data_IF_052979178636
#
_entry.id   IF_052979178636
#
_cell.length_a   1.000
_cell.length_b   1.000
_cell.length_c   1.000
_cell.angle_alpha   90.00
_cell.angle_beta   90.00
_cell.angle_gamma   90.00
#
_symmetry.space_group_name_H-M   'P 1'
#
loop_
_entity.id
_entity.type
_entity.pdbx_description
1 polymer ?
#
# COMPACT_ATOMS: atom_id res chain seq x y z
N UNK A 1 -21.52 12.99 -54.09
CA UNK A 1 -21.59 11.92 -53.10
C UNK A 1 -20.13 11.81 -52.56
N UNK A 2 -18.76 12.03 -53.41
CA UNK A 2 -17.79 11.72 -52.38
C UNK A 2 -17.49 12.87 -51.39
N UNK A 3 -17.74 14.18 -51.28
CA UNK A 3 -17.35 15.30 -50.29
C UNK A 3 -17.98 14.91 -49.10
N UNK A 4 -19.24 14.01 -48.78
CA UNK A 4 -20.38 13.71 -47.83
C UNK A 4 -19.58 12.66 -47.11
N UNK A 5 -18.98 12.05 -47.56
CA UNK A 5 -18.16 10.54 -47.31
C UNK A 5 -16.81 10.75 -46.40
N UNK A 6 -16.12 11.92 -46.92
CA UNK A 6 -14.84 12.25 -46.36
C UNK A 6 -15.30 13.18 -45.02
N UNK A 7 -16.46 13.86 -45.23
CA UNK A 7 -17.23 14.69 -43.64
C UNK A 7 -17.57 13.65 -42.56
N UNK A 8 -18.01 12.91 -42.72
CA UNK A 8 -18.60 11.41 -42.34
C UNK A 8 -17.63 10.48 -41.41
N UNK A 9 -16.23 10.88 -42.31
CA UNK A 9 -14.89 9.63 -41.97
C UNK A 9 -14.33 10.46 -40.53
N UNK A 10 -14.18 11.95 -40.77
CA UNK A 10 -13.69 12.85 -40.05
C UNK A 10 -13.96 13.17 -38.33
N UNK A 11 -15.47 12.93 -38.95
CA UNK A 11 -16.41 12.63 -36.88
C UNK A 11 -16.11 11.72 -36.31
N UNK A 12 -15.79 10.76 -36.52
CA UNK A 12 -15.08 9.20 -35.66
C UNK A 12 -14.30 8.94 -35.07
N UNK A 13 -13.06 10.42 -35.18
CA UNK A 13 -12.06 10.25 -34.52
C UNK A 13 -11.98 10.21 -33.43
N UNK A 14 -13.03 11.64 -32.59
CA UNK A 14 -12.80 12.42 -31.70
C UNK A 14 -13.73 11.96 -30.62
N UNK A 15 -13.90 10.58 -30.43
CA UNK A 15 -14.52 9.88 -29.38
C UNK A 15 -13.42 9.01 -28.62
N UNK A 16 -12.41 9.35 -28.20
CA UNK A 16 -11.37 8.98 -27.64
C UNK A 16 -10.80 9.50 -26.07
N UNK A 17 -11.96 10.67 -25.33
CA UNK A 17 -11.62 10.63 -24.01
C UNK A 17 -12.22 9.77 -23.25
N UNK A 18 -11.24 8.43 -22.69
CA UNK A 18 -11.66 7.45 -21.73
C UNK A 18 -11.24 8.92 -20.56
N UNK A 19 -12.46 9.02 -19.45
CA UNK A 19 -11.89 9.13 -18.33
C UNK A 19 -11.37 8.53 -17.15
N UNK A 20 -9.89 9.28 -17.33
CA UNK A 20 -8.84 8.33 -16.09
C UNK A 20 -9.41 8.78 -14.87
N UNK A 21 -9.97 7.82 -13.94
CA UNK A 21 -9.90 8.26 -12.85
C UNK A 21 -9.13 9.14 -12.47
N UNK A 22 -8.19 8.82 -12.09
CA UNK A 22 -7.48 9.21 -10.92
C UNK A 22 -6.97 10.70 -12.15
N UNK A 23 -6.90 10.76 -13.51
CA UNK A 23 -6.78 12.74 -13.94
C UNK A 23 -8.06 12.73 -13.36
N UNK A 24 -8.84 12.83 -12.69
CA UNK A 24 -9.83 13.24 -12.61
C UNK A 24 -9.97 13.74 -10.90
N UNK A 25 -9.34 12.87 -10.25
CA UNK A 25 -8.92 13.17 -8.78
C UNK A 25 -7.84 14.32 -8.95
N UNK A 26 -6.57 14.31 -9.87
CA UNK A 26 -6.24 15.32 -9.55
C UNK A 26 -6.70 16.60 -10.10
N UNK A 27 -7.84 16.62 -10.83
CA UNK A 27 -8.56 17.58 -10.84
C UNK A 27 -9.29 18.49 -10.51
N UNK A 28 -10.24 17.30 -9.39
CA UNK A 28 -11.03 18.03 -8.59
C UNK A 28 -10.45 18.88 -7.60
N UNK A 29 -8.66 18.90 -7.41
CA UNK A 29 -7.93 19.92 -6.49
C UNK A 29 -8.52 19.78 -4.86
N UNK A 30 -9.03 18.30 -4.74
CA UNK A 30 -8.91 17.83 -3.44
C UNK A 30 -8.32 17.60 -2.49
N UNK A 31 -7.50 18.74 -1.86
CA UNK A 31 -7.11 19.39 -0.94
C UNK A 31 -6.80 17.88 0.01
N UNK A 32 -6.84 17.00 -0.19
CA UNK A 32 -6.95 15.54 0.70
C UNK A 32 -5.41 15.19 1.14
N UNK A 33 -4.28 15.66 0.60
CA UNK A 33 -2.90 15.44 0.41
C UNK A 33 -2.53 14.35 0.20
N UNK A 34 -3.30 13.29 -0.22
CA UNK A 34 -3.05 11.98 -0.96
C UNK A 34 -3.44 11.05 -2.36
N UNK A 35 -2.84 9.95 -2.78
CA UNK A 35 -3.41 9.57 -3.93
C UNK A 35 -4.44 8.72 -3.30
N UNK A 36 -5.76 8.63 -3.14
CA UNK A 36 -6.81 7.05 -3.05
C UNK A 36 -6.64 6.54 -4.47
N UNK A 37 -5.84 5.16 -3.95
CA UNK A 37 -5.99 3.81 -5.01
C UNK A 37 -7.48 3.27 -5.26
N UNK A 38 -7.58 2.57 -6.00
CA UNK A 38 -9.13 2.00 -6.79
C UNK A 38 -9.00 0.47 -6.10
N UNK A 39 -7.92 -0.06 -5.16
CA UNK A 39 -7.58 -1.33 -4.44
C UNK A 39 -7.43 -2.20 -5.92
N UNK A 40 -6.66 -1.52 -6.37
CA UNK A 40 -6.02 -2.13 -7.57
C UNK A 40 -4.79 -2.98 -6.68
N UNK A 41 -4.94 -4.32 -7.33
CA UNK A 41 -3.92 -5.56 -6.73
C UNK A 41 -2.81 -5.75 -7.99
N UNK A 42 -1.66 -5.93 -7.51
CA UNK A 42 -0.40 -6.36 -8.27
C UNK A 42 0.12 -7.50 -7.95
N UNK A 43 0.51 -8.53 -8.63
CA UNK A 43 0.98 -10.01 -8.36
C UNK A 43 1.76 -9.83 -9.14
N UNK A 44 3.07 -10.21 -8.33
CA UNK A 44 4.62 -10.23 -9.37
C UNK A 44 5.00 -11.62 -9.65
N UNK A 45 5.02 -12.16 -10.92
CA UNK A 45 5.50 -13.43 -11.28
C UNK A 45 6.67 -14.08 -10.60
N UNK A 46 6.86 -15.38 -9.73
CA UNK A 46 7.43 -15.38 -8.66
C UNK A 46 8.98 -15.04 -9.73
N UNK A 47 9.74 -15.28 -10.82
CA UNK A 47 10.50 -14.80 -11.64
C UNK A 47 10.76 -13.20 -11.85
N UNK A 48 9.66 -12.44 -11.68
CA UNK A 48 9.75 -10.91 -11.66
C UNK A 48 9.62 -10.02 -10.37
N UNK A 49 9.66 -10.89 -9.32
CA UNK A 49 9.63 -10.02 -7.94
C UNK A 49 10.48 -8.79 -7.48
N UNK A 50 10.32 -8.31 -7.37
CA UNK A 50 10.92 -7.18 -6.93
C UNK A 50 12.03 -7.55 -5.85
N UNK A 51 12.74 -7.24 -5.65
CA UNK A 51 13.94 -7.11 -4.59
C UNK A 51 13.88 -5.95 -3.86
N UNK A 52 13.61 -5.55 -2.12
CA UNK A 52 14.15 -4.63 -1.88
C UNK A 52 15.18 -4.47 -1.01
N UNK A 53 15.33 -3.06 -1.05
CA UNK A 53 16.94 -2.61 -0.57
C UNK A 53 17.04 -2.86 1.17
N UNK A 54 17.87 -3.04 1.91
CA UNK A 54 17.82 -3.28 3.57
C UNK A 54 17.44 -1.24 3.90
N UNK A 55 16.25 -1.55 4.67
CA UNK A 55 16.28 -0.25 5.71
C UNK A 55 15.98 -0.35 6.96
N UNK A 56 15.57 0.63 7.97
CA UNK A 56 15.94 0.50 9.12
C UNK A 56 14.98 1.70 9.64
N UNK A 57 14.01 1.82 10.59
CA UNK A 57 13.64 2.79 11.76
C UNK A 57 13.28 2.94 12.41
N UNK A 58 12.58 4.12 13.19
CA UNK A 58 12.05 3.78 14.84
C UNK A 58 10.79 4.13 14.12
N UNK A 59 10.35 2.77 15.27
CA UNK A 59 8.97 2.77 15.71
C UNK A 59 8.04 3.91 16.31
N UNK A 60 6.74 3.84 16.64
CA UNK A 60 6.27 4.73 17.45
C UNK A 60 6.26 4.35 18.92
N UNK A 61 6.54 3.49 19.09
CA UNK A 61 6.88 2.97 20.60
C UNK A 61 8.45 3.65 20.63
N UNK A 62 9.08 3.97 20.00
CA UNK A 62 10.58 4.21 20.59
C UNK A 62 11.68 2.82 19.65
N UNK A 63 11.02 1.91 19.88
CA UNK A 63 11.98 0.94 19.66
C UNK A 63 12.58 0.83 17.96
N UNK A 64 13.68 0.18 18.13
CA UNK A 64 14.20 -0.02 16.02
C UNK A 64 13.82 -1.09 15.72
N UNK A 65 13.45 -1.01 14.83
CA UNK A 65 13.08 -1.97 13.32
C UNK A 65 14.21 -2.34 12.31
N UNK A 66 14.74 -3.12 11.82
CA UNK A 66 15.46 -3.53 10.65
C UNK A 66 14.95 -4.61 10.02
N UNK A 67 15.08 -3.67 8.71
CA UNK A 67 14.25 -5.26 7.69
C UNK A 67 15.14 -6.62 7.67
N UNK A 68 16.28 -7.09 8.57
CA UNK A 68 17.01 -8.02 8.36
C UNK A 68 16.16 -8.89 9.86
N UNK A 69 15.59 -8.53 10.83
CA UNK A 69 15.05 -8.92 11.66
C UNK A 69 13.45 -9.52 11.28
N UNK A 70 13.19 -9.38 10.13
CA UNK A 70 11.90 -9.73 9.22
C UNK A 70 12.23 -11.51 8.40
N UNK A 71 13.77 -11.09 8.63
CA UNK A 71 13.88 -12.13 7.52
C UNK A 71 13.21 -13.17 8.28
N UNK A 72 12.64 -14.40 6.52
CA UNK A 72 12.09 -15.80 7.40
C UNK A 72 10.69 -15.90 7.28
N UNK A 73 10.33 -14.53 7.81
CA UNK A 73 8.44 -14.12 7.67
C UNK A 73 8.22 -13.76 6.67
N UNK A 74 6.63 -14.23 5.87
CA UNK A 74 6.31 -13.74 4.92
C UNK A 74 5.57 -11.87 6.00
N UNK A 75 6.12 -10.89 5.51
CA UNK A 75 5.92 -9.52 5.58
C UNK A 75 4.90 -8.74 4.85
N UNK A 76 3.87 -8.48 5.82
CA UNK A 76 2.45 -7.50 5.17
C UNK A 76 3.09 -6.18 5.72
N UNK A 77 3.44 -5.15 4.80
CA UNK A 77 3.94 -4.16 4.75
C UNK A 77 2.28 -2.68 4.64
N UNK A 78 2.35 -1.75 5.23
CA UNK A 78 1.29 -0.99 5.03
C UNK A 78 1.62 0.50 5.55
N UNK A 79 1.21 0.86 4.13
CA UNK A 79 1.58 2.81 4.33
C UNK A 79 0.81 3.32 4.55
N UNK A 80 0.38 4.62 5.54
CA UNK A 80 -0.42 4.81 6.67
C UNK A 80 -0.09 5.89 6.92
N UNK A 81 -1.64 7.05 7.36
CA UNK A 81 -1.44 8.07 8.09
C UNK A 81 -2.77 8.09 8.89
N UNK A 82 -2.78 8.94 10.24
CA UNK A 82 -4.06 8.73 10.75
C UNK A 82 -5.42 9.56 10.32
N UNK A 83 -4.87 10.83 9.31
CA UNK A 83 -6.48 11.61 8.93
C UNK A 83 -6.39 10.99 7.86
N UNK A 84 -6.33 9.96 7.24
CA UNK A 84 -5.99 9.30 5.99
C UNK A 84 -7.48 8.20 6.14
N UNK A 85 -8.86 9.13 5.20
CA UNK A 85 -10.03 7.99 5.42
C UNK A 85 -9.68 6.76 4.88
N UNK A 86 -9.51 5.93 4.13
CA UNK A 86 -9.22 4.80 3.80
C UNK A 86 -8.45 4.23 4.48
N UNK A 87 -7.57 4.80 5.03
CA UNK A 87 -6.68 4.09 6.14
C UNK A 87 -7.59 3.95 7.21
N UNK A 88 -8.32 4.66 7.95
CA UNK A 88 -8.68 4.17 8.85
C UNK A 88 -10.16 3.58 8.76
N UNK A 89 -10.50 3.00 7.33
CA UNK A 89 -11.72 2.01 7.16
C UNK A 89 -11.45 0.44 7.31
N UNK A 90 -9.87 0.42 6.78
CA UNK A 90 -8.98 -0.64 6.63
C UNK A 90 -8.21 -1.16 8.11
N UNK A 91 -8.22 -0.39 8.95
CA UNK A 91 -7.36 -0.33 10.40
C UNK A 91 -7.87 -1.37 10.91
N UNK A 92 -9.55 -1.87 11.14
CA UNK A 92 -10.23 -3.15 11.99
C UNK A 92 -9.57 -4.47 11.40
N UNK A 93 -9.49 -4.26 9.59
CA UNK A 93 -9.69 -5.55 8.84
C UNK A 93 -7.95 -5.92 9.26
N UNK A 94 -7.11 -4.91 8.94
CA UNK A 94 -5.73 -5.18 9.40
C UNK A 94 -5.27 -5.97 10.28
N UNK A 95 -5.93 -4.97 11.80
CA UNK A 95 -5.78 -5.80 12.95
C UNK A 95 -6.33 -7.18 12.93
N UNK A 96 -7.48 -7.27 12.68
CA UNK A 96 -7.61 -8.93 12.54
C UNK A 96 -6.88 -10.07 12.34
N UNK A 97 -6.78 -8.92 10.68
CA UNK A 97 -5.65 -10.37 9.95
C UNK A 97 -3.92 -10.37 10.77
N UNK A 98 -3.63 -9.43 11.11
CA UNK A 98 -2.94 -9.79 12.09
C UNK A 98 -2.96 -10.77 13.49
N UNK A 99 -4.06 -10.38 13.42
CA UNK A 99 -3.60 -11.80 15.06
C UNK A 99 -4.20 -13.13 14.23
N UNK A 100 -5.19 -12.71 13.21
CA UNK A 100 -5.47 -14.38 12.42
C UNK A 100 -3.99 -15.15 11.91
N UNK A 101 -2.87 -14.51 11.94
CA UNK A 101 -1.95 -14.85 11.05
C UNK A 101 -0.83 -14.91 12.27
N UNK A 102 -0.79 -14.42 13.43
CA UNK A 102 0.04 -14.57 14.58
C UNK A 102 1.07 -15.56 14.74
N UNK A 103 0.15 -16.78 14.57
CA UNK A 103 0.66 -18.22 14.79
C UNK A 103 1.81 -18.48 13.50
N UNK A 104 1.46 -18.34 12.19
CA UNK A 104 2.06 -18.62 10.61
C UNK A 104 3.17 -17.97 10.42
N UNK A 105 4.45 -17.41 11.14
CA UNK A 105 5.30 -16.62 10.69
C UNK A 105 4.76 -15.63 9.70
N UNK A 106 3.75 -14.85 9.98
CA UNK A 106 3.35 -13.74 9.43
C UNK A 106 4.11 -12.44 10.23
N UNK A 107 4.58 -11.98 9.56
CA UNK A 107 4.35 -10.20 10.50
C UNK A 107 4.17 -9.05 9.89
N UNK A 108 3.37 -8.62 10.76
CA UNK A 108 2.44 -6.80 9.80
C UNK A 108 3.21 -5.83 10.34
N UNK A 109 3.76 -5.32 9.81
CA UNK A 109 4.67 -3.47 9.78
C UNK A 109 3.94 -2.53 8.94
N UNK A 110 3.26 -1.46 10.16
CA UNK A 110 2.98 -0.27 9.51
C UNK A 110 4.07 0.38 9.51
N UNK A 111 4.31 1.45 8.37
CA UNK A 111 4.95 2.57 7.78
C UNK A 111 4.01 4.23 7.94
N UNK A 112 4.66 4.74 9.16
CA UNK A 112 3.65 5.79 8.90
C UNK A 112 4.72 7.06 8.47
N UNK A 113 3.95 7.68 7.34
CA UNK A 113 4.30 8.59 6.79
C UNK A 113 4.15 10.22 7.02
N UNK A 114 3.26 10.44 8.14
CA UNK A 114 3.14 11.87 8.29
C UNK A 114 3.29 12.24 9.97
N UNK A 115 2.73 11.32 10.64
CA UNK A 115 2.05 11.90 12.06
C UNK A 115 3.46 11.66 12.98
N UNK A 116 2.95 11.95 14.39
CA UNK A 116 3.69 12.31 15.35
C UNK A 116 3.45 10.63 15.87
N UNK A 117 4.53 10.25 16.89
CA UNK A 117 4.79 8.90 17.21
C UNK A 117 3.23 8.80 18.48
N UNK A 118 2.49 10.16 19.01
CA UNK A 118 1.50 10.14 20.16
C UNK A 118 0.62 9.87 18.97
N UNK A 119 0.23 10.73 17.70
CA UNK A 119 -0.83 10.19 17.21
C UNK A 119 -0.59 8.73 16.52
N UNK A 120 -0.19 8.26 15.98
CA UNK A 120 0.23 7.06 15.79
C UNK A 120 -0.30 6.35 16.94
N UNK A 121 0.44 6.18 17.89
CA UNK A 121 -0.07 5.10 19.48
C UNK A 121 -1.71 5.98 19.63
N UNK A 122 -2.16 6.83 19.43
CA UNK A 122 -3.68 7.13 19.77
C UNK A 122 -4.28 6.34 18.31
N UNK A 123 -3.63 6.19 17.35
CA UNK A 123 -4.55 5.72 16.24
C UNK A 123 -4.73 4.21 16.63
N UNK A 124 -3.96 3.34 16.94
CA UNK A 124 -3.30 2.10 17.30
C UNK A 124 -4.53 1.73 18.61
N UNK A 125 -4.61 2.38 19.67
CA UNK A 125 -5.43 2.18 20.29
C UNK A 125 -6.98 2.67 20.41
N UNK A 126 -6.94 3.46 19.00
CA UNK A 126 -8.57 3.39 18.42
C UNK A 126 -8.84 1.88 17.62
N UNK A 127 -8.33 1.58 17.38
CA UNK A 127 -8.27 0.57 15.72
C UNK A 127 -8.22 -0.87 16.72
N UNK A 128 -7.55 -1.35 17.57
CA UNK A 128 -7.05 -2.25 17.89
C UNK A 128 -5.49 -3.01 17.02
N UNK A 129 -4.87 -2.01 16.43
CA UNK A 129 -3.52 -2.34 16.10
C UNK A 129 -2.35 -2.94 16.83
N UNK A 130 -1.87 -3.66 16.99
CA UNK A 130 -0.92 -4.48 17.76
C UNK A 130 0.43 -4.62 16.98
N UNK A 131 0.61 -4.55 15.93
CA UNK A 131 1.68 -4.62 15.43
C UNK A 131 2.26 -3.43 14.75
N UNK A 132 3.70 -3.35 14.89
CA UNK A 132 4.82 -2.04 14.91
C UNK A 132 4.53 -1.13 13.83
N UNK A 133 4.57 0.33 13.94
CA UNK A 133 4.43 1.51 12.37
C UNK A 133 6.07 2.06 12.62
N UNK A 134 6.86 1.60 11.66
CA UNK A 134 8.10 2.85 11.62
C UNK A 134 7.71 3.74 11.50
N UNK A 135 8.26 4.99 12.08
CA UNK A 135 7.71 6.45 11.86
C UNK A 135 8.47 7.19 11.01
N UNK A 136 8.10 6.80 9.68
CA UNK A 136 8.94 7.31 8.49
C UNK A 136 9.04 8.39 8.20
N UNK A 137 8.33 9.49 8.63
CA UNK A 137 7.89 11.08 8.23
C UNK A 137 8.71 12.04 8.02
N UNK A 138 10.46 11.61 9.41
CA UNK A 138 11.41 12.80 9.12
C UNK A 138 12.23 12.16 8.21
N UNK A 139 12.48 10.81 7.94
CA UNK A 139 13.87 10.31 7.22
C UNK A 139 13.81 9.61 5.94
N UNK A 140 12.30 9.42 5.81
CA UNK A 140 11.82 8.90 4.12
C UNK A 140 12.48 7.30 3.87
N UNK A 141 13.11 6.68 4.88
CA UNK A 141 14.44 5.66 4.43
C UNK A 141 13.61 4.48 4.17
N UNK A 142 12.83 4.06 4.49
CA UNK A 142 11.74 2.74 4.23
C UNK A 142 10.98 3.02 2.89
N UNK A 143 10.15 4.16 2.87
CA UNK A 143 9.50 4.93 1.45
C UNK A 143 10.68 4.84 0.48
N UNK A 144 12.37 5.20 0.80
CA UNK A 144 12.92 5.49 0.02
C UNK A 144 13.36 3.91 -0.56
N UNK A 145 13.42 2.67 0.08
CA UNK A 145 13.87 1.69 0.00
C UNK A 145 12.36 1.09 -0.73
N UNK A 146 11.86 1.43 -0.82
CA UNK A 146 10.74 1.09 -1.65
C UNK A 146 10.11 1.87 -2.94
N UNK A 147 10.83 2.80 -3.42
CA UNK A 147 10.47 3.61 -3.89
C UNK A 147 10.16 3.07 -5.36
N UNK A 148 10.84 2.16 -6.13
CA UNK A 148 10.69 1.35 -7.10
C UNK A 148 8.98 0.58 -7.33
N UNK A 149 8.83 0.58 -5.93
CA UNK A 149 7.05 0.01 -6.38
C UNK A 149 5.78 1.19 -5.62
N UNK A 150 6.26 1.24 -4.40
CA UNK A 150 5.55 2.31 -3.80
C UNK A 150 5.67 3.83 -3.76
N UNK A 151 4.59 4.51 -4.10
CA UNK A 151 4.70 6.16 -4.33
C UNK A 151 4.53 6.55 -2.65
N UNK A 152 5.18 7.10 -1.94
CA UNK A 152 4.77 7.87 -0.64
C UNK A 152 3.72 8.74 -0.64
N UNK A 153 2.65 9.25 -1.57
CA UNK A 153 1.66 10.06 -1.83
C UNK A 153 0.61 9.05 -2.24
N UNK A 154 0.55 7.75 -3.00
CA UNK A 154 -0.18 6.74 -2.82
C UNK A 154 -0.39 6.03 -1.29
N UNK A 155 -1.55 6.62 -0.46
CA UNK A 155 -1.66 6.06 0.58
C UNK A 155 -3.17 5.78 0.72
N UNK A 156 -3.91 4.91 0.98
CA UNK A 156 -2.96 3.30 1.63
C UNK A 156 -2.04 2.82 0.41
N UNK A 157 -0.99 1.76 0.90
CA UNK A 157 -0.62 1.09 0.00
C UNK A 157 -0.41 0.13 1.15
N UNK A 158 -0.25 -1.27 0.31
CA UNK A 158 -0.12 -2.94 1.37
C UNK A 158 0.22 -3.78 0.18
N UNK A 159 1.53 -3.96 0.95
CA UNK A 159 2.64 -4.97 -0.03
C UNK A 159 2.48 -6.17 1.10
N UNK A 160 2.81 -7.71 0.43
CA UNK A 160 2.60 -8.87 0.92
C UNK A 160 4.43 -9.10 0.41
N UNK A 161 5.29 -9.37 1.34
CA UNK A 161 6.69 -9.68 0.91
C UNK A 161 7.07 -11.05 1.41
N UNK A 162 7.33 -11.86 0.78
CA UNK A 162 7.90 -13.50 0.89
C UNK A 162 9.36 -13.46 1.77
N UNK A 163 9.10 -14.74 2.47
CA UNK A 163 10.39 -14.90 3.80
C UNK A 163 11.46 -14.34 3.12
N UNK A 164 11.92 -14.43 1.87
CA UNK A 164 13.30 -14.19 0.93
C UNK A 164 13.38 -12.67 0.89
N UNK A 165 12.29 -11.86 1.14
CA UNK A 165 12.66 -10.39 0.82
C UNK A 165 12.14 -9.98 -0.04
N UNK A 166 11.45 -10.44 -1.23
CA UNK A 166 11.09 -9.94 -2.55
C UNK A 166 9.11 -9.76 -2.04
N UNK A 167 8.70 -9.06 -3.07
CA UNK A 167 7.28 -8.57 -2.87
C UNK A 167 6.88 -9.25 -4.15
N UNK A 168 5.36 -10.03 -3.14
CA UNK A 168 4.63 -10.89 -3.96
C UNK A 168 3.52 -10.09 -4.53
N UNK A 169 3.14 -8.99 -4.00
CA UNK A 169 2.08 -8.67 -3.90
C UNK A 169 2.17 -6.87 -3.58
N UNK A 170 0.91 -6.47 -4.76
CA UNK A 170 0.66 -4.76 -4.43
C UNK A 170 -0.73 -4.67 -4.12
N UNK A 171 -1.05 -3.78 -2.97
CA UNK A 171 -2.62 -3.67 -3.14
C UNK A 171 -2.38 -1.79 -2.98
N UNK A 172 -2.77 -1.18 -4.13
CA UNK A 172 -2.85 0.18 -3.90
C UNK A 172 -4.28 0.91 -3.32
N UNK A 173 -4.63 1.67 -2.49
CA UNK A 173 -5.81 2.34 -2.18
C UNK A 173 -6.34 0.86 -0.80
N UNK A 174 -7.40 1.06 -0.41
CA UNK A 174 -8.24 0.35 1.00
C UNK A 174 -8.06 -1.11 0.28
N UNK A 175 -7.75 -1.74 1.18
CA UNK A 175 -8.00 -3.64 1.37
C UNK A 175 -9.44 -3.70 1.15
N UNK A 176 -8.80 -5.10 -0.04
CA UNK A 176 -10.02 -5.80 0.63
C UNK A 176 -9.33 -6.93 1.41
N UNK A 177 -10.64 -7.45 2.85
CA UNK A 177 -9.94 -8.03 4.28
C UNK A 177 -9.93 -9.90 3.15
N UNK A 178 -10.63 -9.83 2.48
CA UNK A 178 -10.79 -11.80 1.75
C UNK A 178 -9.68 -11.68 0.85
N UNK A 179 -8.89 -10.57 -0.36
CA UNK A 179 -8.26 -10.54 -0.81
C UNK A 179 -6.72 -10.50 -0.24
N UNK A 180 -6.97 -9.86 0.97
CA UNK A 180 -5.33 -9.66 1.53
C UNK A 180 -5.07 -10.69 2.44
N UNK A 181 -5.99 -11.64 2.78
CA UNK A 181 -5.68 -12.98 3.13
C UNK A 181 -5.80 -13.91 2.44
N UNK A 182 -6.12 -14.25 1.16
CA UNK A 182 -5.81 -15.12 -0.12
C UNK A 182 -4.61 -14.49 -0.42
N UNK A 183 -3.75 -13.64 -0.46
CA UNK A 183 -2.57 -12.66 -0.88
C UNK A 183 -1.57 -13.43 0.35
N UNK A 184 -2.02 -13.27 1.83
CA UNK A 184 -0.42 -13.72 2.10
C UNK A 184 -0.66 -15.17 2.19
N UNK A 185 -2.09 -15.78 2.35
CA UNK A 185 -2.11 -17.34 2.16
C UNK A 185 -1.43 -18.23 1.28
N UNK A 186 -1.31 -17.62 -0.14
CA UNK A 186 -0.57 -18.07 -1.15
C UNK A 186 1.02 -17.94 -0.83
N UNK A 187 1.45 -16.35 -0.71
CA UNK A 187 3.07 -16.64 -0.26
C UNK A 187 3.51 -17.66 1.19
N UNK A 188 2.21 -18.28 2.04
CA UNK A 188 2.57 -18.84 3.49
C UNK A 188 2.85 -20.19 2.39
N UNK A 189 2.25 -20.82 1.55
CA UNK A 189 2.30 -22.15 0.72
C UNK A 189 3.44 -21.98 0.05
N UNK A 190 4.22 -21.08 -0.38
CA UNK A 190 5.34 -21.29 -1.39
C UNK A 190 6.69 -21.54 -0.34
#
# INVERSE_FOLDING_TARGET
>A
MKRVVATFLLLTLLSGCTSDPLAEQFRSGDNKNYIAGDGTVTEFAVSERPAVSEWSGVTESGARLDSSSLEGFVVVMNWWYAACAPCRAEAPDLAALSEEFASQSVQFVGVNVRDTSETALAFDRRFGITFPSVMDQQTGSVSLAFSGVVSPQAVPTTLVITRDGKIASRVLGRIDKSVLRELIETVIEE
#
